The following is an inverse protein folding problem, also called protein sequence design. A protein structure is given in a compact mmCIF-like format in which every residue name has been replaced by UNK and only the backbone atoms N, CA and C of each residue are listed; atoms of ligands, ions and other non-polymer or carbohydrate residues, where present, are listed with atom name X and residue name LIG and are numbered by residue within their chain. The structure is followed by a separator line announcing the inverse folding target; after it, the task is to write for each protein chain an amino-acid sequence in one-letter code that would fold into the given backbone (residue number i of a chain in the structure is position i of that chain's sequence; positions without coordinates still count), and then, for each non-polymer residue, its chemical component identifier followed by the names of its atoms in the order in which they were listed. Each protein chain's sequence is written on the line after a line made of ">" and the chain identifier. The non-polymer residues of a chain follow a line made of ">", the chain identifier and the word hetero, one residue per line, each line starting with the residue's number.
data_IF_692378901743
#
_entry.id   IF_692378901743
#
_cell.length_a   1.000
_cell.length_b   1.000
_cell.length_c   1.000
_cell.angle_alpha   90.00
_cell.angle_beta   90.00
_cell.angle_gamma   90.00
#
_symmetry.space_group_name_H-M   'P 1'
#
loop_
_entity.id
_entity.type
_entity.pdbx_description
1 polymer ?
#
# COMPACT_ATOMS: atom_id res chain seq x y z
N UNK A 1 6.51 -9.04 -27.37
CA UNK A 1 7.57 -7.94 -28.05
C UNK A 1 6.58 -7.31 -28.76
N UNK A 2 5.91 -6.44 -27.99
CA UNK A 2 5.45 -5.01 -28.28
C UNK A 2 6.47 -3.88 -27.83
N UNK A 3 6.46 -2.55 -28.33
CA UNK A 3 7.91 -1.83 -28.43
C UNK A 3 7.55 -1.16 -27.72
N UNK A 4 7.14 -1.37 -26.15
CA UNK A 4 6.87 0.11 -25.25
C UNK A 4 6.61 1.54 -25.68
N UNK A 5 6.11 1.74 -26.81
CA UNK A 5 5.10 2.70 -27.33
C UNK A 5 3.45 3.02 -26.77
N UNK A 6 2.98 2.10 -26.54
CA UNK A 6 1.38 2.12 -26.43
C UNK A 6 0.73 2.48 -24.97
N UNK A 7 1.81 2.35 -23.66
CA UNK A 7 1.52 2.54 -22.48
C UNK A 7 1.81 4.34 -21.90
N UNK A 8 1.43 4.81 -21.77
CA UNK A 8 1.73 5.99 -21.44
C UNK A 8 2.59 5.79 -19.88
N UNK A 9 2.14 4.88 -18.79
CA UNK A 9 2.03 4.58 -17.82
C UNK A 9 2.22 3.00 -17.48
N UNK A 10 2.75 2.43 -17.11
CA UNK A 10 2.40 0.68 -16.58
C UNK A 10 2.93 0.45 -15.31
N UNK A 11 2.40 -0.98 -14.58
CA UNK A 11 2.73 -1.01 -13.48
C UNK A 11 2.77 -2.35 -13.37
N UNK A 12 4.25 -3.06 -13.69
CA UNK A 12 3.76 -5.11 -13.45
C UNK A 12 3.81 -5.21 -11.94
N UNK A 13 3.06 -5.91 -11.50
CA UNK A 13 3.04 -7.09 -10.01
C UNK A 13 3.12 -8.01 -10.31
N UNK A 14 4.54 -8.98 -9.85
CA UNK A 14 4.18 -10.18 -9.64
C UNK A 14 4.04 -10.46 -8.20
N UNK A 15 3.21 -10.89 -7.62
CA UNK A 15 2.55 -11.63 -6.60
C UNK A 15 3.43 -12.75 -5.73
N UNK A 16 4.32 -13.30 -6.61
CA UNK A 16 4.97 -14.32 -6.52
C UNK A 16 6.72 -14.20 -6.77
N UNK A 17 7.33 -15.27 -6.43
CA UNK A 17 8.73 -14.82 -6.90
C UNK A 17 8.93 -15.20 -8.02
N UNK A 18 9.90 -14.80 -9.65
CA UNK A 18 9.82 -15.31 -10.34
C UNK A 18 10.33 -16.70 -10.64
N UNK A 19 11.49 -17.08 -9.70
CA UNK A 19 11.07 -18.96 -9.95
C UNK A 19 10.08 -19.36 -9.17
N UNK A 20 9.12 -19.01 -8.73
CA UNK A 20 7.81 -19.45 -8.77
C UNK A 20 7.12 -19.62 -9.63
N UNK A 21 6.95 -18.50 -10.83
CA UNK A 21 6.62 -18.20 -11.77
C UNK A 21 6.91 -19.14 -13.02
N UNK A 22 8.38 -19.29 -13.02
CA UNK A 22 9.24 -20.31 -13.85
C UNK A 22 8.86 -21.52 -13.93
N UNK A 23 8.88 -22.28 -12.43
CA UNK A 23 8.85 -23.23 -11.97
C UNK A 23 7.43 -23.92 -12.76
N UNK A 24 6.24 -22.84 -12.65
CA UNK A 24 5.06 -22.95 -12.92
C UNK A 24 4.07 -22.94 -14.14
N UNK A 25 5.63 -22.13 -14.77
CA UNK A 25 4.89 -21.13 -16.18
C UNK A 25 4.01 -22.00 -16.81
N UNK A 26 4.54 -23.36 -17.37
CA UNK A 26 3.76 -24.53 -18.11
C UNK A 26 2.12 -24.19 -17.89
N UNK A 27 2.09 -24.25 -16.50
CA UNK A 27 0.56 -24.70 -15.91
C UNK A 27 -0.17 -23.09 -15.84
N UNK A 28 0.58 -22.37 -15.99
CA UNK A 28 -0.05 -20.74 -15.46
C UNK A 28 -0.05 -19.88 -17.33
N UNK A 29 1.28 -20.28 -17.84
CA UNK A 29 1.07 -19.52 -19.44
C UNK A 29 -0.51 -19.49 -19.96
N UNK A 30 -1.36 -20.62 -20.12
CA UNK A 30 -2.25 -20.79 -20.84
C UNK A 30 -3.25 -20.30 -19.90
N UNK A 31 -3.36 -19.58 -18.52
CA UNK A 31 -4.21 -19.32 -17.86
C UNK A 31 -5.17 -17.56 -18.18
N UNK A 32 -4.01 -16.93 -18.96
CA UNK A 32 -4.23 -15.36 -19.22
C UNK A 32 -3.99 -15.34 -20.73
N UNK A 33 -4.50 -14.37 -21.07
CA UNK A 33 -4.74 -13.51 -22.27
C UNK A 33 -3.47 -13.58 -22.61
N UNK A 34 -2.47 -12.64 -21.68
CA UNK A 34 -0.84 -12.10 -21.87
C UNK A 34 -0.39 -13.27 -21.57
N UNK A 35 0.69 -14.16 -22.96
CA UNK A 35 1.48 -15.11 -22.37
C UNK A 35 3.01 -14.51 -22.35
N UNK A 36 3.16 -13.59 -21.51
CA UNK A 36 4.05 -13.40 -21.43
C UNK A 36 3.84 -13.28 -19.55
N UNK A 37 2.75 -13.18 -18.76
CA UNK A 37 2.64 -13.11 -17.62
C UNK A 37 1.55 -14.51 -17.55
N UNK A 38 1.81 -14.59 -16.15
CA UNK A 38 1.18 -16.12 -15.28
C UNK A 38 0.15 -15.33 -14.57
N UNK A 39 -0.71 -16.32 -14.26
CA UNK A 39 -1.84 -16.47 -13.31
C UNK A 39 -1.40 -15.36 -11.76
N UNK A 40 -0.44 -15.46 -11.53
CA UNK A 40 -0.03 -14.68 -10.46
C UNK A 40 0.77 -12.92 -10.63
N UNK A 41 0.02 -12.49 -11.77
CA UNK A 41 1.09 -11.09 -12.17
C UNK A 41 -0.30 -10.51 -12.83
N UNK A 42 -0.27 -9.35 -12.46
CA UNK A 42 -0.62 -8.21 -12.75
C UNK A 42 -0.08 -6.91 -13.52
N UNK A 43 -0.92 -6.54 -14.59
CA UNK A 43 0.14 -5.66 -15.51
C UNK A 43 -1.10 -4.07 -15.17
N UNK A 44 -1.00 -3.11 -14.59
CA UNK A 44 -1.48 -1.92 -14.31
C UNK A 44 -1.21 -1.20 -15.30
N UNK A 45 -2.02 -0.85 -16.55
CA UNK A 45 -1.86 0.05 -17.33
C UNK A 45 -2.59 1.82 -17.91
N UNK A 46 -2.27 2.37 -17.47
CA UNK A 46 -3.39 3.79 -18.00
C UNK A 46 -3.02 3.71 -19.20
N UNK A 47 -4.02 3.98 -20.57
CA UNK A 47 -3.97 3.87 -22.10
C UNK A 47 -5.56 5.09 -22.37
N UNK A 48 -5.01 6.16 -23.43
CA UNK A 48 -5.79 6.84 -23.61
C UNK A 48 -6.70 6.40 -24.80
N UNK A 49 -6.27 5.11 -25.73
CA UNK A 49 -7.00 4.45 -26.52
C UNK A 49 -7.62 3.95 -26.75
N UNK A 50 -7.35 3.05 -25.30
CA UNK A 50 -8.60 2.01 -24.98
C UNK A 50 -9.13 2.80 -23.36
N UNK A 51 -9.19 4.31 -22.84
CA UNK A 51 -10.24 5.12 -22.14
C UNK A 51 -10.16 4.61 -21.03
N UNK A 52 -8.61 4.04 -20.42
CA UNK A 52 -7.85 3.67 -19.06
C UNK A 52 -7.65 4.54 -18.65
N UNK A 53 -8.51 5.22 -17.90
CA UNK A 53 -8.22 6.60 -17.35
C UNK A 53 -7.99 6.06 -15.94
N UNK A 54 -8.58 5.56 -15.33
CA UNK A 54 -7.83 5.60 -14.07
C UNK A 54 -7.23 3.81 -13.41
N UNK A 55 -6.59 3.82 -12.00
CA UNK A 55 -6.29 2.50 -11.61
C UNK A 55 -7.44 1.02 -11.51
N UNK A 56 -8.82 1.74 -11.18
CA UNK A 56 -9.57 0.82 -11.47
C UNK A 56 -10.15 0.17 -12.87
N UNK A 57 -10.02 1.28 -13.72
CA UNK A 57 -9.96 0.48 -14.86
C UNK A 57 -9.07 0.05 -15.47
N UNK A 58 -8.13 0.19 -15.12
CA UNK A 58 -6.56 -0.73 -15.41
C UNK A 58 -6.75 -2.43 -14.77
N UNK A 59 -7.48 -2.21 -13.46
CA UNK A 59 -7.95 -3.33 -12.96
C UNK A 59 -8.97 -4.56 -13.20
N UNK A 60 -10.06 -3.40 -13.55
CA UNK A 60 -11.08 -3.98 -14.35
C UNK A 60 -10.85 -4.47 -15.66
N UNK A 61 -10.00 -4.36 -16.82
CA UNK A 61 -9.42 -4.44 -17.39
C UNK A 61 -8.19 -5.92 -17.37
N UNK A 62 -7.89 -5.51 -16.70
CA UNK A 62 -7.28 -7.24 -16.55
C UNK A 62 -8.04 -8.63 -15.79
N UNK A 63 -8.92 -8.26 -14.99
CA UNK A 63 -10.07 -9.05 -14.35
C UNK A 63 -10.77 -9.79 -15.55
N UNK A 64 -11.19 -8.42 -16.45
CA UNK A 64 -11.99 -9.17 -17.76
C UNK A 64 -11.02 -10.01 -18.65
N UNK A 65 -9.79 -9.61 -18.91
CA UNK A 65 -9.21 -10.22 -19.97
C UNK A 65 -8.45 -11.64 -19.81
N UNK A 66 -8.74 -11.79 -18.20
CA UNK A 66 -9.23 -13.34 -17.86
C UNK A 66 -10.39 -13.91 -17.97
N UNK A 67 -11.05 -13.11 -18.64
CA UNK A 67 -12.72 -14.01 -18.86
C UNK A 67 -12.77 -14.15 -20.00
N UNK A 68 -12.56 -13.04 -20.89
CA UNK A 68 -13.01 -12.89 -22.29
C UNK A 68 -12.19 -13.52 -23.13
N UNK A 69 -11.50 -13.70 -23.04
CA UNK A 69 -10.35 -14.48 -24.53
C UNK A 69 -9.78 -15.94 -24.56
N UNK A 70 -10.99 -16.97 -24.93
CA UNK A 70 -10.24 -17.96 -24.49
C UNK A 70 -9.40 -18.26 -26.05
N UNK A 71 -8.26 -18.12 -25.79
CA UNK A 71 -7.32 -18.49 -26.92
C UNK A 71 -6.37 -19.30 -27.07
N UNK A 72 -5.99 -20.01 -25.49
CA UNK A 72 -5.33 -21.07 -25.41
C UNK A 72 -5.07 -22.02 -24.32
N UNK A 73 -6.61 -22.02 -23.32
CA UNK A 73 -6.99 -22.97 -22.07
C UNK A 73 -7.64 -23.95 -22.66
N UNK A 74 -7.10 -24.99 -22.98
CA UNK A 74 -7.99 -26.66 -23.01
C UNK A 74 -9.04 -26.82 -22.24
N UNK A 75 -8.81 -26.26 -20.77
CA UNK A 75 -9.88 -26.73 -19.85
C UNK A 75 -10.89 -26.75 -20.21
N UNK A 76 -11.80 -27.79 -19.02
CA UNK A 76 -13.48 -27.55 -19.77
C UNK A 76 -13.74 -26.12 -18.73
N UNK A 77 -15.08 -25.77 -19.01
CA UNK A 77 -15.46 -24.88 -18.39
C UNK A 77 -15.27 -24.75 -17.01
N UNK A 78 -16.09 -25.46 -16.19
CA UNK A 78 -16.40 -25.27 -14.74
C UNK A 78 -14.78 -25.24 -14.14
N UNK A 79 -14.09 -25.93 -14.74
CA UNK A 79 -12.35 -25.49 -14.58
C UNK A 79 -12.22 -24.14 -14.59
N UNK A 80 -11.97 -23.95 -15.62
CA UNK A 80 -11.96 -22.20 -16.26
C UNK A 80 -12.16 -21.37 -15.00
N UNK A 81 -13.69 -21.30 -14.92
CA UNK A 81 -14.73 -20.50 -14.49
C UNK A 81 -14.02 -20.91 -13.01
N UNK A 82 -14.07 -22.01 -12.05
CA UNK A 82 -13.42 -21.94 -10.85
C UNK A 82 -11.97 -20.89 -10.48
N UNK A 83 -11.10 -21.17 -11.44
CA UNK A 83 -9.69 -20.59 -11.79
C UNK A 83 -9.44 -18.87 -11.86
N UNK A 84 -10.87 -18.71 -12.61
CA UNK A 84 -10.57 -16.67 -12.38
C UNK A 84 -11.61 -16.73 -11.52
N UNK A 85 -12.23 -17.38 -10.69
CA UNK A 85 -12.83 -16.86 -9.27
C UNK A 85 -11.88 -17.09 -8.22
N UNK A 86 -10.88 -17.77 -8.22
CA UNK A 86 -9.91 -17.67 -7.28
C UNK A 86 -8.65 -16.32 -7.67
N UNK A 87 -8.45 -16.64 -8.57
CA UNK A 87 -7.83 -15.16 -9.56
C UNK A 87 -8.68 -14.09 -8.76
N UNK A 88 -9.84 -13.57 -9.31
CA UNK A 88 -10.41 -12.48 -9.14
C UNK A 88 -10.35 -11.96 -7.37
N UNK A 89 -10.68 -13.18 -6.65
CA UNK A 89 -10.80 -13.17 -5.23
C UNK A 89 -9.27 -13.01 -4.71
N UNK A 90 -8.24 -13.57 -5.19
CA UNK A 90 -6.87 -13.10 -4.98
C UNK A 90 -6.47 -11.41 -5.00
N UNK A 91 -6.94 -11.53 -6.38
CA UNK A 91 -6.21 -9.57 -6.93
C UNK A 91 -7.10 -8.80 -6.10
N UNK A 92 -8.50 -9.34 -6.26
CA UNK A 92 -9.10 -7.80 -5.07
C UNK A 92 -8.95 -7.98 -3.40
N UNK A 93 -8.72 -9.22 -3.00
CA UNK A 93 -7.67 -8.82 -1.24
C UNK A 93 -6.37 -8.03 -1.89
N UNK A 94 -5.61 -8.42 -2.44
CA UNK A 94 -4.50 -7.84 -2.58
C UNK A 94 -3.88 -6.70 -3.11
N UNK A 95 -4.36 -6.01 -4.72
CA UNK A 95 -4.16 -4.79 -5.42
C UNK A 95 -5.05 -3.82 -4.67
N UNK A 96 -5.64 -3.56 -3.40
CA UNK A 96 -5.97 -2.55 -2.68
C UNK A 96 -4.66 -1.99 -2.06
N UNK A 97 -4.29 -3.04 -1.22
CA UNK A 97 -3.68 -3.15 -0.09
C UNK A 97 -2.43 -2.28 -1.36
N UNK A 98 -1.73 -3.11 -2.06
CA UNK A 98 -0.52 -2.87 -2.80
C UNK A 98 -0.66 -1.78 -3.29
N UNK A 99 -1.73 -0.42 -3.44
CA UNK A 99 -2.15 1.07 -4.04
C UNK A 99 -1.80 1.38 -2.88
N UNK A 100 -2.92 0.71 -1.90
CA UNK A 100 -2.43 2.14 -0.77
C UNK A 100 -1.04 2.08 0.17
N UNK A 101 -0.06 0.77 -0.28
CA UNK A 101 1.02 0.99 0.03
C UNK A 101 1.74 1.82 -0.69
N UNK A 102 1.85 1.98 -2.44
CA UNK A 102 2.26 2.58 -3.53
C UNK A 102 1.85 4.09 -2.93
N UNK A 103 0.56 4.35 -3.01
CA UNK A 103 0.23 5.83 -3.07
C UNK A 103 0.84 6.08 -1.42
N UNK A 104 1.34 5.57 -0.38
CA UNK A 104 1.68 6.23 0.80
C UNK A 104 3.22 6.23 0.76
N UNK A 105 3.56 5.18 0.08
CA UNK A 105 5.32 5.41 0.11
C UNK A 105 5.67 6.35 -0.93
N UNK A 106 5.11 7.44 -1.40
CA UNK A 106 4.74 8.08 -2.87
C UNK A 106 4.77 9.43 -2.25
N UNK A 107 3.62 9.51 -1.18
CA UNK A 107 4.02 10.57 -0.06
C UNK A 107 4.20 11.73 0.23
N UNK A 108 4.62 13.14 -0.38
CA UNK A 108 5.30 14.20 -0.28
C UNK A 108 6.16 14.23 1.28
N UNK A 109 4.86 14.33 2.21
CA UNK A 109 4.78 14.07 3.22
C UNK A 109 5.32 12.83 3.97
N UNK A 110 6.35 12.27 3.84
CA UNK A 110 6.91 10.98 4.48
C UNK A 110 6.97 11.01 5.74
N UNK A 111 6.24 10.60 6.77
CA UNK A 111 5.53 10.57 7.84
C UNK A 111 6.64 9.31 8.47
N UNK A 112 8.17 9.58 8.50
CA UNK A 112 9.02 8.64 8.91
C UNK A 112 9.79 9.10 9.70
N UNK A 113 9.42 8.92 10.82
CA UNK A 113 10.17 9.19 12.28
C UNK A 113 11.18 8.34 12.65
N UNK A 114 12.62 8.28 12.65
CA UNK A 114 13.99 7.51 12.59
C UNK A 114 14.24 7.68 14.24
N UNK A 115 13.58 7.10 15.03
CA UNK A 115 14.04 6.60 16.66
C UNK A 115 14.30 5.34 16.89
N UNK A 116 15.69 5.19 18.07
CA UNK A 116 15.91 4.53 18.81
C UNK A 116 14.65 3.40 19.60
N UNK A 117 14.93 2.21 19.45
CA UNK A 117 13.60 1.69 20.30
C UNK A 117 13.26 1.85 21.80
N UNK A 118 12.20 1.73 22.19
CA UNK A 118 11.91 2.39 23.76
C UNK A 118 12.84 1.49 24.69
N UNK A 119 13.62 0.54 24.70
CA UNK A 119 14.24 -0.73 25.31
C UNK A 119 15.91 -0.19 25.21
N UNK A 120 16.25 1.08 24.14
CA UNK A 120 17.17 1.08 24.83
C UNK A 120 17.58 1.77 25.81
N UNK A 121 19.09 0.95 26.25
CA UNK A 121 19.81 1.27 27.62
C UNK A 121 19.68 2.70 28.24
N UNK A 122 19.37 2.33 29.22
CA UNK A 122 19.21 4.20 29.99
C UNK A 122 20.72 4.96 29.89
N UNK A 123 21.60 4.45 30.00
CA UNK A 123 23.31 4.53 29.88
C UNK A 123 23.67 5.06 28.40
N UNK A 124 23.00 4.24 27.46
CA UNK A 124 23.42 5.14 26.19
C UNK A 124 22.73 6.05 25.54
N UNK A 125 21.37 5.70 25.93
CA UNK A 125 20.56 7.19 25.86
C UNK A 125 21.29 8.59 26.33
N UNK A 126 21.52 8.41 27.82
CA UNK A 126 22.01 9.54 28.57
C UNK A 126 23.52 9.39 27.77
N UNK A 127 23.86 8.83 27.58
CA UNK A 127 25.30 9.28 26.43
C UNK A 127 24.88 10.59 25.38
N UNK A 128 23.83 9.36 24.29
CA UNK A 128 23.18 10.49 23.45
C UNK A 128 22.66 11.36 23.33
N UNK A 129 21.96 11.83 24.37
CA UNK A 129 21.76 12.98 25.49
C UNK A 129 22.41 14.31 25.25
N UNK A 130 23.62 13.53 25.82
CA UNK A 130 24.85 14.80 26.14
C UNK A 130 25.83 14.78 25.22
N UNK A 131 25.63 14.05 24.26
CA UNK A 131 26.61 14.39 23.22
C UNK A 131 26.50 15.73 22.23
N UNK A 132 26.95 16.72 22.90
CA UNK A 132 26.66 18.00 22.08
C UNK A 132 27.15 18.23 20.95
N UNK A 133 28.82 17.75 20.33
CA UNK A 133 29.23 17.76 18.90
C UNK A 133 28.75 16.70 18.16
N UNK A 134 29.14 16.84 16.67
CA UNK A 134 28.13 15.16 15.98
C UNK A 134 29.41 14.56 15.81
N UNK A 135 31.08 14.66 16.22
CA UNK A 135 31.97 13.98 16.75
C UNK A 135 31.03 13.01 17.40
N UNK A 136 31.00 13.51 18.99
CA UNK A 136 30.20 12.48 19.99
C UNK A 136 29.46 11.66 19.85
N UNK A 137 28.66 12.79 19.04
CA UNK A 137 27.37 11.91 18.37
C UNK A 137 27.57 10.36 17.52
N UNK A 138 28.37 10.72 16.68
CA UNK A 138 28.63 9.75 16.17
C UNK A 138 29.43 8.41 16.65
N UNK A 139 30.51 9.26 17.73
CA UNK A 139 31.09 7.88 18.23
C UNK A 139 29.63 6.61 19.63
N UNK A 140 28.93 7.64 19.60
CA UNK A 140 27.77 7.13 20.57
C UNK A 140 26.79 6.59 19.69
N UNK A 141 26.22 6.74 18.26
CA UNK A 141 25.97 5.99 17.62
C UNK A 141 26.34 4.62 17.17
N UNK A 142 27.85 4.31 16.59
CA UNK A 142 28.77 3.20 16.33
C UNK A 142 28.57 2.38 18.11
N UNK A 143 28.47 2.72 18.87
CA UNK A 143 28.30 2.39 20.42
C UNK A 143 27.74 1.42 20.90
N UNK A 144 26.11 2.01 20.24
CA UNK A 144 25.02 1.97 20.22
C UNK A 144 24.72 1.22 19.26
N UNK A 145 25.13 0.90 17.99
CA UNK A 145 25.36 -0.12 16.91
C UNK A 145 26.14 -1.68 17.28
N UNK A 146 27.19 -1.05 17.94
CA UNK A 146 27.85 -2.19 18.80
C UNK A 146 27.00 -3.36 19.87
N UNK A 147 26.19 -2.56 20.01
CA UNK A 147 25.19 -3.10 21.32
C UNK A 147 23.97 -3.58 20.76
N UNK A 148 23.98 -3.86 19.41
CA UNK A 148 23.01 -4.35 18.47
C UNK A 148 21.41 -3.66 18.25
N UNK A 149 21.63 -2.42 18.90
CA UNK A 149 20.56 -1.21 18.36
C UNK A 149 21.07 -0.61 17.24
N UNK A 150 19.63 -0.29 16.48
CA UNK A 150 19.43 -0.06 15.65
C UNK A 150 18.53 1.22 15.70
N UNK A 151 17.94 2.00 14.65
CA UNK A 151 17.01 2.85 14.65
C UNK A 151 16.06 2.33 14.19
N UNK A 152 15.22 2.44 14.44
CA UNK A 152 13.39 1.89 13.91
C UNK A 152 12.80 3.55 13.38
N UNK A 153 12.32 2.88 11.64
CA UNK A 153 11.73 3.82 10.83
C UNK A 153 10.10 3.78 10.93
N UNK A 154 9.59 4.73 12.51
CA UNK A 154 8.19 4.68 12.15
C UNK A 154 7.05 5.58 11.51
N UNK A 155 6.52 4.54 10.92
CA UNK A 155 6.02 5.42 10.18
C UNK A 155 4.52 5.83 10.03
N UNK A 156 3.33 7.14 9.87
CA UNK A 156 2.16 7.43 10.37
C UNK A 156 2.53 7.78 11.93
N UNK A 157 3.31 8.03 12.71
CA UNK A 157 3.53 8.56 13.63
C UNK A 157 2.97 10.09 14.29
N UNK A 158 3.28 11.12 13.12
CA UNK A 158 3.14 12.29 13.40
C UNK A 158 1.79 12.80 12.74
N UNK A 159 0.91 11.81 11.83
CA UNK A 159 -0.38 11.72 11.17
C UNK A 159 -1.19 11.60 12.32
N UNK A 160 -1.06 11.41 13.54
CA UNK A 160 -1.58 11.67 14.62
C UNK A 160 -2.13 12.86 15.42
N UNK A 161 -1.85 13.98 14.78
CA UNK A 161 -1.88 15.43 15.30
C UNK A 161 -2.87 16.46 14.19
N UNK A 162 -3.19 15.96 13.66
CA UNK A 162 -4.79 17.24 12.61
C UNK A 162 -5.96 16.90 13.28
N UNK A 163 -6.82 18.14 13.71
CA UNK A 163 -7.98 18.71 13.93
C UNK A 163 -8.52 18.85 12.68
N UNK A 164 -9.98 18.28 12.56
CA UNK A 164 -11.54 18.43 12.17
C UNK A 164 -12.26 18.81 13.10
N UNK A 165 -12.73 20.01 13.57
CA UNK A 165 -14.07 19.96 14.59
C UNK A 165 -15.34 20.11 13.09
N UNK A 166 -16.24 19.30 13.72
CA UNK A 166 -17.22 18.90 12.73
C UNK A 166 -18.37 18.30 14.47
N UNK A 167 -19.97 18.94 14.00
CA UNK A 167 -20.97 19.10 14.91
C UNK A 167 -22.11 17.76 14.35
N UNK A 168 -22.17 16.68 14.89
CA UNK A 168 -23.62 16.06 14.34
C UNK A 168 -23.98 15.26 15.65
N UNK A 169 -24.87 15.27 16.33
CA UNK A 169 -25.85 15.48 17.34
C UNK A 169 -26.11 13.48 16.67
N UNK A 170 -25.29 12.54 17.20
CA UNK A 170 -25.51 10.87 17.63
C UNK A 170 -24.70 10.41 18.67
N UNK A 171 -24.87 9.92 19.73
CA UNK A 171 -23.90 9.59 21.10
C UNK A 171 -23.29 8.50 20.90
N UNK A 172 -21.64 8.89 20.27
CA UNK A 172 -21.35 7.48 19.72
C UNK A 172 -20.08 7.43 20.54
N UNK A 173 -19.69 6.58 21.07
CA UNK A 173 -18.33 6.42 22.08
C UNK A 173 -16.92 6.60 21.04
N UNK A 174 -15.83 7.93 21.66
CA UNK A 174 -14.96 7.80 21.14
C UNK A 174 -14.16 6.87 20.17
N UNK A 175 -13.84 7.07 18.86
CA UNK A 175 -13.37 5.85 18.09
C UNK A 175 -12.82 6.28 17.21
N UNK A 176 -11.62 5.43 16.57
CA UNK A 176 -10.74 5.82 15.54
C UNK A 176 -11.64 5.72 14.11
N UNK A 177 -11.57 6.88 13.25
CA UNK A 177 -11.66 6.47 11.85
C UNK A 177 -10.48 6.47 11.04
N UNK A 178 -10.86 5.43 10.42
CA UNK A 178 -9.48 4.71 10.07
C UNK A 178 -8.84 5.72 9.03
N UNK A 179 -7.76 6.64 8.26
CA UNK A 179 -7.18 7.11 7.59
C UNK A 179 -7.09 6.18 6.51
N UNK A 180 -7.65 7.09 4.92
CA UNK A 180 -8.22 6.85 3.90
C UNK A 180 -7.57 7.83 2.35
N UNK A 181 -7.25 7.15 1.83
CA UNK A 181 -7.06 7.53 0.46
C UNK A 181 -8.87 8.59 -0.38
N UNK A 182 -8.72 9.68 -0.52
CA UNK A 182 -10.09 10.01 -1.04
C UNK A 182 -9.65 11.67 -1.99
N UNK A 183 -10.56 10.89 -3.45
CA UNK A 183 -10.53 11.84 -4.19
C UNK A 183 -11.33 12.93 -4.32
N UNK A 184 -10.42 14.26 -3.56
CA UNK A 184 -11.12 15.35 -3.87
C UNK A 184 -11.29 16.23 -5.23
N UNK A 185 -12.26 16.41 -5.42
CA UNK A 185 -13.08 17.49 -6.68
C UNK A 185 -12.91 19.17 -6.19
N UNK A 186 -12.07 19.56 -6.92
CA UNK A 186 -11.54 20.90 -6.92
C UNK A 186 -11.45 22.18 -8.76
N UNK A 187 -11.00 22.89 -8.27
CA UNK A 187 -11.20 23.66 -9.74
C UNK A 187 -12.25 24.59 -9.81
N UNK A 188 -12.26 24.61 -11.20
CA UNK A 188 -13.41 25.50 -11.60
C UNK A 188 -14.71 24.44 -11.86
N UNK A 189 -15.78 24.79 -11.30
CA UNK A 189 -17.08 24.12 -11.06
C UNK A 189 -17.19 22.42 -10.74
N UNK A 190 -15.21 22.35 -10.08
CA UNK A 190 -15.53 21.09 -9.40
C UNK A 190 -15.10 20.18 -10.57
N UNK A 191 -14.72 20.85 -11.84
CA UNK A 191 -14.13 19.66 -13.39
C UNK A 191 -12.86 19.12 -13.01
N UNK A 192 -12.01 19.31 -11.74
CA UNK A 192 -10.78 18.48 -11.57
C UNK A 192 -10.94 18.22 -10.07
N UNK A 193 -9.69 17.27 -10.61
CA UNK A 193 -10.07 16.45 -9.12
C UNK A 193 -8.59 15.41 -8.74
N UNK A 194 -8.11 15.76 -7.08
CA UNK A 194 -7.14 15.14 -6.43
C UNK A 194 -6.87 14.03 -5.73
N UNK A 195 -5.92 13.52 -5.36
CA UNK A 195 -6.26 12.60 -4.55
C UNK A 195 -5.40 13.00 -3.28
N UNK A 196 -6.11 13.26 -2.76
CA UNK A 196 -5.49 13.28 -0.64
C UNK A 196 -6.06 12.60 -0.08
N UNK A 197 -4.61 12.01 0.73
CA UNK A 197 -4.61 11.23 1.98
C UNK A 197 -5.38 12.20 3.08
N UNK A 198 -6.70 11.54 3.56
CA UNK A 198 -7.34 11.45 4.60
C UNK A 198 -6.92 11.25 6.32
N UNK A 199 -6.36 11.71 7.13
CA UNK A 199 -5.63 11.08 7.79
C UNK A 199 -6.93 10.51 8.66
N UNK A 200 -6.39 9.80 9.59
CA UNK A 200 -6.90 9.37 10.48
C UNK A 200 -6.94 10.37 12.11
N UNK A 201 -8.65 9.96 12.25
CA UNK A 201 -8.68 10.95 13.15
C UNK A 201 -9.79 10.21 14.50
N UNK A 202 -9.74 11.18 15.50
CA UNK A 202 -10.88 10.52 16.31
C UNK A 202 -12.15 11.39 16.25
N UNK A 203 -13.25 10.30 16.42
CA UNK A 203 -14.37 10.99 16.41
C UNK A 203 -14.53 10.75 17.75
N UNK A 204 -15.52 12.06 18.63
CA UNK A 204 -15.94 12.20 19.22
C UNK A 204 -14.83 12.33 20.40
N UNK A 205 -14.48 13.17 20.09
CA UNK A 205 -12.68 12.90 21.22
C UNK A 205 -12.72 13.45 22.68
N UNK A 206 -13.82 14.75 22.67
CA UNK A 206 -14.54 15.37 23.47
C UNK A 206 -14.83 14.83 24.73
N UNK A 207 -15.71 13.51 24.91
CA UNK A 207 -15.71 12.16 25.47
C UNK A 207 -14.90 11.61 25.95
N UNK A 208 -13.55 11.70 25.56
CA UNK A 208 -12.38 10.78 26.15
C UNK A 208 -11.43 10.16 24.92
N UNK A 209 -10.78 9.54 25.16
CA UNK A 209 -9.41 8.79 24.56
C UNK A 209 -10.65 7.59 23.71
N UNK A 210 -9.88 7.03 22.76
CA UNK A 210 -10.58 5.27 22.25
C UNK A 210 -9.95 4.46 23.05
N UNK A 211 -10.98 3.53 23.50
CA UNK A 211 -10.38 2.50 24.39
C UNK A 211 -9.70 1.18 23.22
N UNK A 212 -10.35 1.17 21.99
CA UNK A 212 -10.28 0.13 21.35
C UNK A 212 -10.09 0.84 19.54
N UNK A 213 -8.70 0.16 19.08
CA UNK A 213 -8.43 0.50 17.41
C UNK A 213 -6.81 0.71 17.38
N UNK A 214 -6.15 -0.29 18.40
CA UNK A 214 -4.56 -0.61 18.24
C UNK A 214 -4.14 -0.98 16.76
N UNK A 215 -2.86 0.14 16.71
CA UNK A 215 -2.12 -0.70 15.83
C UNK A 215 -1.40 -1.97 16.17
N UNK A 216 -1.63 -2.93 15.20
CA UNK A 216 -1.43 -4.39 15.43
C UNK A 216 -0.17 -4.52 16.09
N UNK A 217 0.29 -5.29 16.87
CA UNK A 217 1.37 -5.92 17.55
C UNK A 217 1.41 -7.43 16.79
N UNK A 218 1.73 -7.40 15.47
CA UNK A 218 2.20 -8.97 14.75
C UNK A 218 2.81 -9.64 15.63
N UNK A 219 2.53 -10.22 16.72
CA UNK A 219 3.34 -11.54 17.40
C UNK A 219 4.06 -12.36 16.57
N UNK A 220 5.03 -12.40 16.32
CA UNK A 220 6.04 -13.73 15.57
C UNK A 220 5.64 -14.82 16.42
#
# INVERSE_FOLDING_TARGET
>A
YHDGEDYERAINIDFVSKEYIGKYWNINKDLCWDTERGFHSILLFLDRKDNLKTIEDAINFDKDGFVSTPMFDDRDEDTRQGLYSIHKQFVDRTINFIINCLLYLTTKEVDIDEKYPVDLPVHLKAKLEKAATKRKKEIVHSEILQNGFTKVKYVGYRLTTAKPLDNSGRELNPHWRRGHWRNQKFGENFSEAKLIWIMPTIVNKEKGEPQKGHIYEVKQ
#
